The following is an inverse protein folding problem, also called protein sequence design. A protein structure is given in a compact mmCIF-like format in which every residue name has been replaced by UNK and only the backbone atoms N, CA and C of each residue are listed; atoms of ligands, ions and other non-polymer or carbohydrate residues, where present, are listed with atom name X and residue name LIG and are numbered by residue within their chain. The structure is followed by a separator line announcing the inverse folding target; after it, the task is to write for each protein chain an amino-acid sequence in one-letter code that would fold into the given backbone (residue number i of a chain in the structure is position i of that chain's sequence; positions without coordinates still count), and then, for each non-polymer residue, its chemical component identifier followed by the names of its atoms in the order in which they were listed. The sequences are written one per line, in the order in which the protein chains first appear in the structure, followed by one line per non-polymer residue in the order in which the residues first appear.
data_IF_962779031540
#
_entry.id   IF_962779031540
#
_cell.length_a   1.000
_cell.length_b   1.000
_cell.length_c   1.000
_cell.angle_alpha   90.00
_cell.angle_beta   90.00
_cell.angle_gamma   90.00
#
_symmetry.space_group_name_H-M   'P 1'
#
loop_
_entity.id
_entity.type
_entity.pdbx_description
1 polymer ?
#
# COMPACT_ATOMS: atom_id res chain seq x y z
N UNK A 1 -23.31 -50.32 -1.52
CA UNK A 1 -24.31 -50.59 -0.81
C UNK A 1 -25.28 -51.55 -1.03
N UNK A 2 -25.12 -52.48 -2.30
CA UNK A 2 -26.28 -53.77 -2.65
C UNK A 2 -26.13 -55.21 -1.59
N UNK A 3 -25.41 -55.16 -0.87
CA UNK A 3 -25.13 -56.68 -0.23
C UNK A 3 -26.86 -56.78 1.02
N UNK A 4 -27.22 -58.16 0.43
CA UNK A 4 -28.61 -58.47 1.13
C UNK A 4 -28.42 -58.55 2.35
N UNK A 5 -27.33 -58.78 2.96
CA UNK A 5 -26.92 -58.97 4.37
C UNK A 5 -27.12 -57.64 5.17
N UNK A 6 -28.14 -57.33 6.17
CA UNK A 6 -27.89 -55.85 7.24
C UNK A 6 -26.67 -55.69 7.85
N UNK A 7 -25.89 -56.48 8.41
CA UNK A 7 -24.42 -56.77 8.91
C UNK A 7 -23.60 -56.49 8.50
N UNK A 8 -23.29 -56.57 7.17
CA UNK A 8 -22.43 -56.89 6.08
C UNK A 8 -22.41 -55.12 5.90
N UNK A 9 -23.83 -54.40 5.81
CA UNK A 9 -24.17 -53.17 5.22
C UNK A 9 -23.54 -51.90 5.91
N UNK A 10 -24.40 -52.72 7.53
CA UNK A 10 -24.07 -51.89 8.72
C UNK A 10 -22.03 -51.80 8.83
N UNK A 11 -21.33 -52.85 9.15
CA UNK A 11 -20.29 -52.34 9.12
C UNK A 11 -19.52 -51.73 7.93
N UNK A 12 -19.64 -52.19 6.55
CA UNK A 12 -19.33 -51.43 5.37
C UNK A 12 -19.11 -49.79 5.61
N UNK A 13 -20.79 -49.25 6.36
CA UNK A 13 -20.50 -48.20 6.17
C UNK A 13 -20.07 -47.40 7.82
N UNK A 14 -20.20 -48.03 8.59
CA UNK A 14 -19.07 -47.70 9.91
C UNK A 14 -17.43 -47.74 9.22
N UNK A 15 -16.82 -48.42 8.45
CA UNK A 15 -15.71 -48.12 7.79
C UNK A 15 -15.59 -47.16 6.82
N UNK A 16 -16.23 -47.07 6.22
CA UNK A 16 -16.28 -45.63 5.00
C UNK A 16 -16.82 -44.33 5.81
N UNK A 17 -17.74 -44.51 7.09
CA UNK A 17 -17.91 -43.02 8.14
C UNK A 17 -16.17 -42.84 8.53
N UNK A 18 -15.28 -43.93 9.15
CA UNK A 18 -14.11 -43.95 9.99
C UNK A 18 -13.18 -43.24 9.10
N UNK A 19 -13.03 -43.97 7.54
CA UNK A 19 -12.18 -43.14 6.56
C UNK A 19 -12.46 -42.17 6.12
N UNK A 20 -13.31 -41.31 5.62
CA UNK A 20 -13.99 -40.25 5.61
C UNK A 20 -13.81 -38.94 6.84
N UNK A 21 -13.69 -39.82 8.28
CA UNK A 21 -13.43 -38.89 9.08
C UNK A 21 -11.97 -38.98 9.20
N UNK A 22 -11.31 -39.61 9.04
CA UNK A 22 -9.90 -39.56 9.39
C UNK A 22 -9.05 -38.63 8.03
N UNK A 23 -10.29 -38.35 6.75
CA UNK A 23 -9.48 -37.36 6.00
C UNK A 23 -9.97 -36.02 6.34
N UNK A 24 -10.95 -35.79 7.21
CA UNK A 24 -11.21 -34.60 7.33
C UNK A 24 -10.37 -34.24 9.02
N UNK A 25 -9.90 -34.74 9.61
CA UNK A 25 -8.86 -34.44 10.39
C UNK A 25 -7.36 -34.04 9.66
N UNK A 26 -7.17 -35.54 8.85
CA UNK A 26 -6.27 -34.75 7.81
C UNK A 26 -5.82 -33.23 7.16
N UNK A 27 -7.11 -33.15 6.90
CA UNK A 27 -7.27 -31.81 6.23
C UNK A 27 -7.01 -30.59 7.27
N UNK A 28 -7.83 -31.20 8.25
CA UNK A 28 -7.69 -29.71 9.05
C UNK A 28 -6.40 -29.66 9.92
N UNK A 29 -5.44 -30.73 10.04
CA UNK A 29 -4.36 -30.91 10.50
C UNK A 29 -3.39 -30.83 9.72
N UNK A 30 -3.72 -30.43 8.25
CA UNK A 30 -3.11 -29.97 7.22
C UNK A 30 -2.79 -28.02 6.70
N UNK A 31 -4.10 -27.85 7.51
CA UNK A 31 -4.23 -26.39 7.93
C UNK A 31 -3.87 -26.06 8.71
N UNK A 32 -3.52 -26.58 9.63
CA UNK A 32 -3.45 -26.06 10.85
C UNK A 32 -1.79 -25.73 10.83
N UNK A 33 -1.38 -26.74 10.12
CA UNK A 33 0.36 -26.70 10.15
C UNK A 33 0.88 -25.66 9.39
N UNK A 34 0.14 -25.82 8.34
CA UNK A 34 -0.07 -24.48 6.97
C UNK A 34 -0.06 -22.88 7.84
N UNK A 35 -0.52 -22.48 8.70
CA UNK A 35 -1.18 -21.52 9.58
C UNK A 35 -0.22 -21.33 10.50
N UNK A 36 0.34 -22.13 10.77
CA UNK A 36 1.66 -22.21 12.26
C UNK A 36 2.81 -21.94 11.60
N UNK A 37 2.95 -22.47 10.02
CA UNK A 37 4.34 -22.06 9.07
C UNK A 37 4.03 -20.45 8.27
N UNK A 38 2.91 -20.41 8.21
CA UNK A 38 2.74 -18.67 8.00
C UNK A 38 2.56 -18.01 8.89
N UNK A 39 2.47 -17.93 10.07
CA UNK A 39 2.70 -17.12 11.34
C UNK A 39 4.48 -16.85 11.29
N UNK A 40 4.97 -18.60 11.42
CA UNK A 40 6.79 -18.34 11.74
C UNK A 40 7.24 -17.43 10.51
N UNK A 41 6.48 -17.21 9.45
CA UNK A 41 7.06 -16.77 8.06
C UNK A 41 6.86 -15.19 8.33
N UNK A 42 5.65 -15.08 8.92
CA UNK A 42 5.41 -13.42 9.27
C UNK A 42 6.26 -13.00 10.32
N UNK A 43 6.60 -13.89 11.39
CA UNK A 43 7.30 -13.46 12.50
C UNK A 43 8.47 -13.20 12.32
N UNK A 44 9.45 -14.28 11.22
CA UNK A 44 10.24 -14.19 10.66
C UNK A 44 10.69 -12.54 9.52
N UNK A 45 10.16 -12.40 8.80
CA UNK A 45 9.50 -11.06 7.92
C UNK A 45 9.44 -9.98 8.54
N UNK A 46 8.93 -9.57 9.72
CA UNK A 46 8.46 -8.66 10.74
C UNK A 46 9.33 -8.62 12.12
N UNK A 47 10.59 -8.74 11.69
CA UNK A 47 11.64 -9.57 12.72
C UNK A 47 12.14 -8.10 13.17
N UNK A 48 12.08 -7.37 14.16
CA UNK A 48 12.64 -6.07 14.42
C UNK A 48 14.17 -6.50 15.62
N UNK A 49 15.47 -6.18 15.13
CA UNK A 49 16.52 -5.74 15.78
C UNK A 49 16.98 -5.21 16.99
N UNK A 50 17.67 -5.01 17.51
CA UNK A 50 18.24 -4.35 19.03
C UNK A 50 18.18 -3.04 18.85
N UNK A 51 18.23 -2.28 17.39
CA UNK A 51 18.10 -1.25 16.95
C UNK A 51 17.14 -0.41 16.61
N UNK A 52 15.68 -1.41 16.14
CA UNK A 52 14.68 -1.09 15.52
C UNK A 52 14.73 -1.44 13.96
N UNK A 53 15.97 -1.93 13.30
CA UNK A 53 16.14 -2.24 11.96
C UNK A 53 15.25 -3.73 11.90
N UNK A 54 15.15 -3.83 10.60
CA UNK A 54 14.09 -4.52 9.97
C UNK A 54 15.20 -5.53 8.87
N UNK A 55 15.78 -6.66 9.53
CA UNK A 55 17.40 -7.33 8.67
C UNK A 55 16.39 -8.18 7.47
N UNK A 56 15.49 -8.63 7.84
CA UNK A 56 15.13 -9.85 6.93
C UNK A 56 14.04 -8.74 5.57
N UNK A 57 12.94 -7.56 6.01
CA UNK A 57 12.55 -6.65 5.49
C UNK A 57 13.47 -6.05 4.28
N UNK A 58 14.68 -5.60 4.80
CA UNK A 58 15.85 -4.85 4.11
C UNK A 58 16.49 -5.90 3.10
N UNK A 59 16.98 -7.30 3.57
CA UNK A 59 17.53 -7.82 2.58
C UNK A 59 16.78 -8.41 1.72
N UNK A 60 15.22 -8.48 1.96
CA UNK A 60 14.14 -8.51 0.66
C UNK A 60 14.12 -7.66 -0.22
N UNK A 61 14.11 -6.50 0.61
CA UNK A 61 14.23 -5.16 -0.28
C UNK A 61 15.81 -5.08 -1.39
N UNK A 62 16.74 -5.73 -1.39
CA UNK A 62 17.56 -5.82 -2.17
C UNK A 62 17.54 -6.77 -3.48
N UNK A 63 17.10 -8.17 -2.90
CA UNK A 63 16.38 -8.75 -4.24
C UNK A 63 15.74 -8.96 -5.02
N UNK A 64 14.95 -8.07 -4.75
CA UNK A 64 13.41 -8.16 -5.41
C UNK A 64 13.85 -7.31 -6.93
N UNK A 65 13.62 -8.10 -7.71
CA UNK A 65 13.67 -7.37 -8.88
C UNK A 65 12.26 -6.04 -9.34
N UNK A 66 12.38 -5.35 -10.15
CA UNK A 66 12.12 -4.09 -10.46
C UNK A 66 10.15 -4.39 -10.98
N UNK A 67 10.11 -5.63 -11.82
CA UNK A 67 8.74 -5.98 -12.05
C UNK A 67 8.16 -6.71 -10.61
N UNK A 68 8.89 -6.82 -9.60
CA UNK A 68 8.07 -7.46 -8.38
C UNK A 68 7.43 -6.09 -7.12
N UNK A 69 8.45 -4.87 -7.71
CA UNK A 69 8.25 -4.00 -6.46
C UNK A 69 7.38 -3.87 -5.76
N UNK A 70 6.31 -3.35 -6.54
CA UNK A 70 4.85 -3.17 -6.21
C UNK A 70 4.20 -3.87 -5.27
N UNK A 71 4.48 -5.37 -5.94
CA UNK A 71 3.66 -6.38 -5.26
C UNK A 71 4.32 -6.75 -3.80
N UNK A 72 5.77 -6.15 -3.74
CA UNK A 72 6.49 -6.83 -2.62
C UNK A 72 5.84 -5.17 -1.10
N UNK A 73 6.29 -3.98 -2.35
CA UNK A 73 5.33 -2.76 -1.60
C UNK A 73 4.27 -2.80 -0.69
N UNK A 74 3.12 -3.35 -1.64
CA UNK A 74 1.66 -3.76 -1.10
C UNK A 74 1.81 -4.90 -0.01
N UNK A 75 2.64 -5.92 -0.18
CA UNK A 75 2.65 -7.21 0.93
C UNK A 75 3.47 -6.94 2.00
N UNK A 76 4.28 -5.76 2.06
CA UNK A 76 4.86 -5.21 3.41
C UNK A 76 4.14 -3.69 4.22
N UNK A 77 3.42 -2.85 3.19
CA UNK A 77 2.43 -2.28 4.22
C UNK A 77 1.25 -2.84 4.81
N UNK A 78 0.45 -3.69 4.21
CA UNK A 78 -0.65 -4.25 4.24
C UNK A 78 0.03 -5.87 5.84
N UNK A 79 0.83 -6.20 5.53
CA UNK A 79 1.50 -7.04 6.49
C UNK A 79 1.67 -6.33 7.69
N UNK A 80 2.99 -5.18 7.81
CA UNK A 80 3.38 -4.00 8.84
C UNK A 80 2.35 -3.30 9.35
N UNK A 81 1.73 -3.34 8.71
CA UNK A 81 0.07 -2.38 9.47
C UNK A 81 -0.60 -3.36 10.30
N UNK A 82 -1.02 -4.74 9.49
CA UNK A 82 -1.85 -5.75 10.17
C UNK A 82 -1.15 -5.92 11.71
N UNK A 83 0.02 -5.85 11.87
CA UNK A 83 1.09 -6.42 12.85
C UNK A 83 1.32 -5.04 13.62
N UNK A 84 0.72 -4.04 12.96
CA UNK A 84 1.29 -2.39 14.34
C UNK A 84 2.42 -2.21 13.78
N UNK A 85 3.22 -2.46 13.05
CA UNK A 85 4.84 -2.55 12.80
C UNK A 85 4.84 -1.45 11.61
N UNK A 86 3.93 -0.77 11.35
CA UNK A 86 3.89 0.51 9.52
C UNK A 86 5.36 1.67 9.89
N UNK A 87 5.23 2.34 11.22
CA UNK A 87 6.29 3.14 11.60
C UNK A 87 7.48 2.68 11.63
N UNK A 88 8.10 1.13 12.16
CA UNK A 88 9.45 0.86 11.86
C UNK A 88 9.48 0.67 10.45
N UNK A 89 8.48 0.16 9.36
CA UNK A 89 8.95 0.05 7.92
C UNK A 89 8.95 1.20 7.40
N UNK A 90 8.34 1.87 7.74
CA UNK A 90 8.66 3.20 6.89
C UNK A 90 10.12 4.06 7.24
N UNK A 91 10.67 3.71 8.67
CA UNK A 91 11.66 4.68 9.04
C UNK A 91 12.57 3.86 8.58
N UNK A 92 12.61 2.31 8.28
CA UNK A 92 13.29 1.66 7.81
C UNK A 92 14.06 2.14 6.49
N UNK A 93 12.36 1.73 5.54
CA UNK A 93 12.93 1.83 3.95
C UNK A 93 13.09 3.52 3.86
N UNK A 94 13.02 4.77 4.29
CA UNK A 94 13.24 5.77 4.13
C UNK A 94 14.28 6.12 4.66
N UNK A 95 14.70 6.00 5.66
CA UNK A 95 16.02 6.02 5.93
C UNK A 95 17.47 5.40 5.60
N UNK A 96 17.25 4.03 4.61
CA UNK A 96 17.61 3.91 3.38
C UNK A 96 17.19 4.37 1.92
N UNK A 97 16.54 4.86 1.71
CA UNK A 97 16.45 5.20 0.40
C UNK A 97 17.06 6.19 0.78
N UNK A 98 16.95 7.48 1.36
CA UNK A 98 17.76 9.00 1.82
C UNK A 98 19.76 7.97 1.77
N UNK A 99 20.26 7.04 2.42
CA UNK A 99 21.54 6.83 2.47
C UNK A 99 21.71 6.36 0.87
N UNK A 100 21.10 5.59 0.13
CA UNK A 100 21.23 5.16 -1.22
C UNK A 100 21.28 6.26 -2.36
N UNK A 101 20.33 7.38 -1.98
CA UNK A 101 20.26 8.39 -3.01
C UNK A 101 21.31 9.72 -2.90
N UNK A 102 22.29 10.06 -4.57
CA UNK A 102 23.10 10.33 -4.83
C UNK A 102 22.84 11.98 -4.77
N UNK A 103 21.56 12.39 -4.31
CA UNK A 103 21.01 13.59 -4.64
C UNK A 103 19.60 13.72 -4.02
N UNK A 104 19.19 14.98 -3.87
CA UNK A 104 17.83 15.42 -2.94
C UNK A 104 17.01 15.51 -4.45
N UNK A 105 17.29 15.36 -5.67
CA UNK A 105 16.25 15.45 -6.57
C UNK A 105 15.85 14.41 -7.05
N UNK A 106 16.29 13.02 -6.86
CA UNK A 106 15.74 11.93 -7.20
C UNK A 106 15.58 11.13 -6.47
N UNK A 107 15.88 11.69 -4.87
CA UNK A 107 15.00 11.07 -3.47
C UNK A 107 13.59 10.98 -3.98
N UNK A 108 13.38 9.50 -3.40
CA UNK A 108 12.23 9.42 -3.73
C UNK A 108 10.90 9.25 -4.67
N UNK A 109 11.60 9.69 -6.70
CA UNK A 109 11.52 9.53 -7.43
C UNK A 109 11.49 8.74 -8.58
N UNK A 110 12.58 7.61 -7.82
CA UNK A 110 13.01 6.58 -8.71
C UNK A 110 12.41 5.70 -8.39
N UNK A 111 12.59 4.67 -8.84
CA UNK A 111 11.68 2.79 -9.06
C UNK A 111 12.52 2.20 -7.95
N UNK A 112 12.68 2.79 -6.67
CA UNK A 112 13.08 2.55 -5.61
C UNK A 112 11.87 1.47 -5.02
N UNK A 113 12.19 0.76 -4.04
CA UNK A 113 11.00 -0.08 -2.86
C UNK A 113 10.41 1.07 -1.55
N UNK A 114 11.17 1.41 -0.97
CA UNK A 114 11.04 3.02 -0.65
C UNK A 114 10.01 3.57 -1.23
N UNK A 115 10.12 4.31 -2.39
CA UNK A 115 8.95 5.44 -3.37
C UNK A 115 7.71 4.51 -3.68
N UNK A 116 7.97 3.08 -3.73
CA UNK A 116 6.48 2.37 -3.70
C UNK A 116 6.13 2.27 -2.68
N UNK A 117 6.50 1.89 -2.06
CA UNK A 117 5.53 2.06 -0.35
C UNK A 117 5.38 3.35 0.12
N UNK A 118 5.67 4.33 -0.22
CA UNK A 118 5.34 5.74 0.01
C UNK A 118 4.27 5.92 -0.95
N UNK A 119 4.26 5.92 -1.60
CA UNK A 119 2.90 5.93 -3.16
C UNK A 119 2.15 5.25 -2.38
N UNK A 120 2.47 3.70 -2.54
CA UNK A 120 1.10 3.14 -1.89
C UNK A 120 0.47 3.28 0.20
N UNK A 121 1.56 3.91 0.81
CA UNK A 121 0.82 5.08 1.85
C UNK A 121 -0.31 5.92 1.36
N UNK A 122 0.30 6.65 0.59
CA UNK A 122 -0.57 7.93 0.09
C UNK A 122 -1.70 7.34 -0.22
N UNK A 123 -1.94 6.63 -1.13
CA UNK A 123 -3.21 5.74 -1.83
C UNK A 123 -4.01 5.50 -0.59
N UNK A 124 -3.73 4.79 0.23
CA UNK A 124 -4.78 4.43 1.61
C UNK A 124 -5.14 5.40 2.52
N UNK A 125 -3.62 5.65 3.08
CA UNK A 125 -4.09 6.81 4.24
C UNK A 125 -4.01 7.90 3.73
N UNK A 126 -3.75 8.85 2.68
CA UNK A 126 -3.63 9.90 2.51
C UNK A 126 -4.50 10.21 1.59
N UNK A 127 -5.66 9.27 1.36
CA UNK A 127 -6.45 9.42 0.02
C UNK A 127 -7.79 10.63 0.83
N UNK A 128 -7.51 10.95 1.96
CA UNK A 128 -9.23 11.53 2.50
C UNK A 128 -8.48 12.74 2.74
N UNK A 129 -7.35 13.03 3.53
CA UNK A 129 -6.32 13.76 3.45
C UNK A 129 -6.65 15.34 2.41
N UNK A 130 -5.71 14.54 1.10
CA UNK A 130 -5.48 14.69 -0.31
C UNK A 130 -6.95 15.23 -0.66
N UNK A 131 -8.38 14.44 -0.65
CA UNK A 131 -9.40 14.64 -1.34
C UNK A 131 -10.03 16.00 -0.12
N UNK A 132 -9.77 15.99 1.07
CA UNK A 132 -9.84 17.20 2.00
C UNK A 132 -9.34 18.62 0.99
N UNK A 133 -8.07 18.44 1.35
CA UNK A 133 -7.17 19.63 0.15
C UNK A 133 -7.50 19.90 -1.03
N UNK A 134 -7.71 18.90 -1.82
CA UNK A 134 -7.85 19.56 -3.49
C UNK A 134 -9.45 19.77 -3.89
N UNK A 135 -10.25 19.03 -2.76
CA UNK A 135 -11.71 19.31 -3.64
C UNK A 135 -12.14 20.93 -3.45
N UNK A 136 -12.09 21.37 -2.28
CA UNK A 136 -12.28 23.07 -2.38
C UNK A 136 -11.68 23.56 -3.38
N UNK A 137 -10.32 23.23 -3.92
CA UNK A 137 -9.44 24.01 -5.16
C UNK A 137 -10.32 23.92 -6.22
N UNK A 138 -10.75 22.30 -6.40
CA UNK A 138 -10.94 21.67 -8.10
C UNK A 138 -12.69 22.24 -8.07
N UNK A 139 -12.88 22.88 -6.76
CA UNK A 139 -14.62 23.68 -7.13
C UNK A 139 -14.52 24.79 -7.34
N UNK A 140 -13.38 25.30 -6.47
CA UNK A 140 -13.46 26.89 -7.04
C UNK A 140 -12.65 27.38 -8.78
N UNK A 141 -12.04 26.18 -9.32
CA UNK A 141 -11.60 26.19 -10.61
C UNK A 141 -13.16 26.13 -11.30
N UNK A 142 -14.27 25.50 -10.72
CA UNK A 142 -15.38 24.77 -11.73
C UNK A 142 -15.92 26.08 -11.84
N UNK A 143 -16.01 26.63 -10.37
CA UNK A 143 -16.73 27.99 -10.38
C UNK A 143 -16.39 28.87 -11.06
N UNK A 144 -15.49 28.94 -10.79
CA UNK A 144 -14.97 30.40 -11.99
C UNK A 144 -14.36 30.07 -13.07
N UNK A 145 -15.39 29.04 -13.86
CA UNK A 145 -14.91 29.05 -15.05
C UNK A 145 -15.60 29.80 -16.18
N UNK A 146 -16.17 30.85 -15.91
CA UNK A 146 -16.57 31.88 -16.92
C UNK A 146 -15.31 32.56 -17.44
N UNK A 147 -14.45 32.66 -17.87
CA UNK A 147 -13.59 33.14 -19.24
C UNK A 147 -11.60 33.49 -17.90
N UNK A 148 -11.91 32.31 -17.34
CA UNK A 148 -10.95 31.98 -16.41
C UNK A 148 -10.35 30.66 -16.96
N UNK A 149 -8.72 30.57 -17.68
CA UNK A 149 -8.19 29.84 -17.96
C UNK A 149 -6.76 29.24 -17.43
N UNK A 150 -6.81 27.93 -16.72
CA UNK A 150 -5.62 27.42 -15.83
C UNK A 150 -4.62 26.68 -16.90
N UNK A 151 -4.78 26.44 -18.20
CA UNK A 151 -4.05 25.80 -19.11
C UNK A 151 -2.21 27.00 -19.17
N UNK A 152 -1.63 25.75 -18.62
CA UNK A 152 0.03 26.76 -18.62
C UNK A 152 1.22 25.67 -20.25
N UNK A 153 0.37 24.80 -20.48
CA UNK A 153 0.89 23.53 -21.46
C UNK A 153 1.22 24.73 -22.71
N UNK A 154 2.16 25.08 -23.34
CA UNK A 154 1.95 26.49 -24.37
C UNK A 154 1.83 25.32 -25.60
N UNK A 155 1.96 23.99 -25.71
CA UNK A 155 1.49 22.92 -26.92
C UNK A 155 -0.07 22.98 -27.24
N UNK A 156 -1.06 23.39 -26.07
CA UNK A 156 -2.18 23.44 -25.88
C UNK A 156 -3.02 24.69 -25.74
N UNK A 157 -2.06 25.63 -26.18
CA UNK A 157 -2.57 27.63 -26.25
C UNK A 157 -2.50 27.78 -27.68
N UNK A 158 -3.87 28.99 -27.70
CA UNK A 158 -3.18 29.49 -29.41
C UNK A 158 -2.92 30.68 -28.98
N UNK A 159 -2.30 31.52 -27.77
CA UNK A 159 -1.48 32.77 -28.00
C UNK A 159 -0.79 32.41 -26.68
N UNK A 160 0.44 33.00 -26.97
CA UNK A 160 1.65 33.45 -25.66
C UNK A 160 1.31 34.17 -24.89
N UNK A 161 0.59 35.66 -24.87
CA UNK A 161 -0.04 36.16 -24.24
C UNK A 161 -0.84 36.14 -23.28
N UNK A 162 -1.48 35.11 -23.61
CA UNK A 162 -2.51 34.24 -22.28
C UNK A 162 -2.14 33.21 -21.29
N UNK A 163 -0.28 32.84 -21.83
CA UNK A 163 0.41 32.29 -20.84
C UNK A 163 0.35 32.94 -19.01
N UNK A 164 0.82 34.23 -19.30
CA UNK A 164 1.36 34.79 -18.19
C UNK A 164 0.29 35.01 -17.31
N UNK A 165 -0.89 35.26 -17.88
CA UNK A 165 -2.66 35.08 -17.18
C UNK A 165 -2.71 33.94 -16.48
N UNK A 166 -2.93 33.15 -17.26
CA UNK A 166 -2.76 31.17 -17.00
C UNK A 166 -1.75 31.20 -15.71
N UNK A 167 -0.99 31.59 -15.83
CA UNK A 167 0.53 31.15 -14.57
C UNK A 167 0.09 32.25 -13.35
N UNK A 168 -1.20 33.51 -13.88
CA UNK A 168 -1.20 34.06 -12.46
C UNK A 168 -2.41 33.61 -12.24
N UNK A 169 -3.60 33.12 -12.77
CA UNK A 169 -5.12 32.87 -12.39
C UNK A 169 -4.78 31.25 -11.15
N UNK A 170 -3.31 30.37 -11.84
CA UNK A 170 -2.53 29.40 -11.46
C UNK A 170 -2.35 29.80 -10.24
N UNK A 171 -1.64 30.59 -9.61
CA UNK A 171 -0.19 31.18 -8.84
C UNK A 171 -1.62 31.33 -7.70
N UNK A 172 -2.70 32.58 -7.97
CA UNK A 172 -3.76 32.67 -7.05
C UNK A 172 -4.10 31.57 -6.35
N UNK A 173 -4.71 30.58 -7.09
CA UNK A 173 -5.38 29.43 -6.99
C UNK A 173 -4.44 28.69 -5.72
N UNK A 174 -2.94 28.44 -5.90
CA UNK A 174 -2.66 27.32 -5.23
C UNK A 174 -1.67 28.06 -4.25
N UNK A 175 -2.07 29.49 -4.23
CA UNK A 175 -1.44 30.52 -3.05
C UNK A 175 -1.74 29.86 -1.51
N UNK A 176 -0.97 30.05 -0.58
CA UNK A 176 -1.04 29.60 0.96
C UNK A 176 -2.02 29.69 1.37
N UNK A 177 -3.03 30.44 1.16
CA UNK A 177 -4.54 30.75 1.70
C UNK A 177 -5.03 29.29 2.81
N UNK A 178 -5.46 28.59 1.55
CA UNK A 178 -6.16 26.79 1.48
C UNK A 178 -5.21 26.01 2.23
N UNK A 179 -4.04 26.03 1.91
CA UNK A 179 -2.95 25.28 2.43
C UNK A 179 -2.53 25.60 3.66
N UNK A 180 -2.23 26.86 4.18
CA UNK A 180 -2.01 27.34 5.64
C UNK A 180 -3.20 26.96 6.65
N UNK A 181 -4.52 27.10 5.98
CA UNK A 181 -5.35 26.87 6.93
C UNK A 181 -5.64 25.30 7.36
N UNK A 182 -5.26 24.26 6.28
CA UNK A 182 -5.62 22.84 6.60
C UNK A 182 -4.41 22.15 7.65
N UNK A 183 -3.74 23.17 7.33
CA UNK A 183 -1.99 22.51 8.24
C UNK A 183 -2.29 23.06 9.57
N UNK A 184 -2.60 24.11 9.60
CA UNK A 184 -2.96 24.99 10.99
C UNK A 184 -4.57 24.40 11.46
N UNK A 185 -5.65 23.72 11.24
CA UNK A 185 -6.50 23.13 12.06
C UNK A 185 -5.92 21.71 12.33
N UNK A 186 -4.86 20.75 12.27
CA UNK A 186 -4.41 19.54 12.08
C UNK A 186 -3.24 20.04 13.55
N UNK A 187 -3.17 20.92 13.86
CA UNK A 187 -1.80 21.10 14.91
C UNK A 187 -2.71 21.38 16.29
N UNK A 188 -3.96 21.61 16.24
CA UNK A 188 -4.75 21.88 17.44
C UNK A 188 -5.69 20.27 18.11
#
# INVERSE_FOLDING_TARGET
GYHKDLQTRTAFMEVLTKILQQGTEFDTLAETVLADRFEQLVQLVTMIGDKGELPIAIALSNVVTSNQMDELARVFVTLFDAKHLLSPLLWNMFYREVEVSDCMQTLFRGNSLGSKIMAFCFKIYGATFLQGLLEPLIQEMIDNTEGVSFEVDPARMEAVEVLEENQQNLALLVSPSPLTRLVTLKVT
#
